data_IF_111841182862
#
_entry.id   IF_111841182862
#
_cell.length_a   1.000
_cell.length_b   1.000
_cell.length_c   1.000
_cell.angle_alpha   90.00
_cell.angle_beta   90.00
_cell.angle_gamma   90.00
#
_symmetry.space_group_name_H-M   'P 1'
#
loop_
_entity.id
_entity.type
_entity.pdbx_description
1 polymer ?
#
# COMPACT_ATOMS: atom_id res chain seq x y z
N UNK A 1 -18.07 -9.91 -10.45
CA UNK A 1 -19.70 -9.65 -10.89
C UNK A 1 -20.45 -9.52 -9.43
N UNK A 2 -20.35 -10.61 -8.45
CA UNK A 2 -20.79 -10.43 -6.94
C UNK A 2 -20.34 -8.96 -6.41
N UNK A 3 -19.29 -8.46 -6.49
CA UNK A 3 -18.38 -6.97 -5.47
C UNK A 3 -19.66 -5.72 -6.09
N UNK A 4 -19.42 -5.62 -7.65
CA UNK A 4 -20.12 -4.51 -8.69
C UNK A 4 -21.64 -4.83 -7.90
N UNK A 5 -22.29 -5.35 -8.31
CA UNK A 5 -23.69 -5.89 -7.56
C UNK A 5 -24.09 -5.02 -6.40
N UNK A 6 -23.21 -6.12 -5.46
CA UNK A 6 -23.14 -5.28 -4.24
C UNK A 6 -23.03 -3.90 -3.59
N UNK A 7 -21.67 -3.81 -4.58
CA UNK A 7 -21.48 -2.04 -4.53
C UNK A 7 -23.34 -1.04 -5.07
N UNK A 8 -23.46 -1.59 -6.47
CA UNK A 8 -24.48 -1.16 -6.52
C UNK A 8 -26.09 -0.96 -5.83
N UNK A 9 -25.98 -2.09 -5.15
CA UNK A 9 -27.55 -2.22 -4.31
C UNK A 9 -27.21 -1.95 -2.96
N UNK A 10 -25.50 -1.51 -2.55
CA UNK A 10 -25.39 -0.31 -1.78
C UNK A 10 -25.77 0.80 -1.83
N UNK A 11 -24.92 1.12 -3.30
CA UNK A 11 -25.02 2.67 -3.02
C UNK A 11 -27.12 3.51 -3.46
N UNK A 12 -27.72 2.40 -3.95
CA UNK A 12 -29.52 2.46 -4.13
C UNK A 12 -30.07 2.42 -2.70
N UNK A 13 -29.80 1.31 -2.33
CA UNK A 13 -30.47 1.59 -0.91
C UNK A 13 -30.14 2.58 -0.16
N UNK A 14 -28.39 2.69 -0.06
CA UNK A 14 -28.50 4.21 0.79
C UNK A 14 -28.88 5.84 0.59
N UNK A 15 -28.95 5.99 -0.88
CA UNK A 15 -30.05 6.82 -1.61
C UNK A 15 -31.17 6.96 -1.38
N UNK A 16 -31.99 5.57 -1.41
CA UNK A 16 -33.13 5.62 -0.76
C UNK A 16 -33.85 5.58 0.57
N UNK A 17 -32.71 5.30 1.04
CA UNK A 17 -32.54 5.66 2.81
C UNK A 17 -32.32 7.05 2.63
N UNK A 18 -31.68 7.76 2.62
CA UNK A 18 -31.67 9.01 2.82
C UNK A 18 -32.45 9.74 1.92
N UNK A 19 -33.51 9.89 1.26
CA UNK A 19 -34.18 10.20 0.50
C UNK A 19 -35.58 9.92 0.99
N UNK A 20 -35.92 9.19 2.12
CA UNK A 20 -36.80 8.52 2.95
C UNK A 20 -36.60 9.27 4.13
N UNK A 21 -35.85 9.39 4.21
CA UNK A 21 -35.47 10.50 6.22
C UNK A 21 -35.35 11.70 5.82
N UNK A 22 -35.04 12.25 4.70
CA UNK A 22 -35.40 13.78 4.10
C UNK A 22 -36.58 14.29 3.57
N UNK A 23 -37.13 12.93 3.31
CA UNK A 23 -38.62 13.38 3.33
C UNK A 23 -39.61 13.99 4.50
N UNK A 24 -39.28 12.79 5.20
CA UNK A 24 -39.86 12.87 6.65
C UNK A 24 -39.29 14.17 7.23
N UNK A 25 -37.90 14.59 7.43
CA UNK A 25 -37.70 15.46 8.43
C UNK A 25 -37.42 16.49 7.34
N UNK A 26 -37.80 17.32 5.96
CA UNK A 26 -37.10 18.13 5.36
C UNK A 26 -37.48 19.74 5.67
N UNK A 27 -38.44 19.82 6.51
CA UNK A 27 -39.13 21.01 7.75
C UNK A 27 -38.15 21.23 8.50
N UNK A 28 -37.37 20.69 8.78
CA UNK A 28 -36.74 21.75 9.99
C UNK A 28 -34.71 21.32 9.65
N UNK A 29 -34.45 20.25 8.82
CA UNK A 29 -32.87 19.97 8.91
C UNK A 29 -32.48 19.96 7.04
N UNK A 30 -31.71 20.61 6.63
CA UNK A 30 -31.03 20.52 5.59
C UNK A 30 -30.03 19.28 5.42
N UNK A 31 -30.63 18.47 4.52
CA UNK A 31 -29.64 17.32 4.28
C UNK A 31 -28.51 17.16 3.16
N UNK A 32 -28.89 17.80 2.12
CA UNK A 32 -27.80 17.84 1.13
C UNK A 32 -26.16 17.05 1.16
N UNK A 33 -25.47 17.33 2.40
CA UNK A 33 -24.24 17.26 2.40
C UNK A 33 -24.38 16.20 2.61
N UNK A 34 -25.18 14.74 3.00
CA UNK A 34 -25.31 13.36 3.00
C UNK A 34 -25.56 12.81 1.70
N UNK A 35 -26.52 13.34 0.84
CA UNK A 35 -26.36 12.86 -0.96
C UNK A 35 -24.95 12.84 -1.38
N UNK A 36 -23.75 13.78 -0.85
CA UNK A 36 -22.51 13.19 -1.15
C UNK A 36 -21.90 11.71 -0.73
N UNK A 37 -22.56 11.03 0.44
CA UNK A 37 -21.59 9.39 0.38
C UNK A 37 -22.25 8.65 -0.31
N UNK A 38 -23.58 7.91 -0.89
CA UNK A 38 -23.88 7.72 -2.08
C UNK A 38 -22.89 7.65 -3.53
N UNK A 39 -22.82 9.59 -3.83
CA UNK A 39 -21.99 10.03 -5.11
C UNK A 39 -20.22 9.44 -4.49
N UNK A 40 -19.91 9.75 -3.60
CA UNK A 40 -18.63 9.19 -3.30
C UNK A 40 -18.41 7.59 -3.31
N UNK A 41 -19.33 7.03 -2.68
CA UNK A 41 -19.12 5.23 -2.79
C UNK A 41 -19.32 5.11 -4.06
N UNK A 42 -20.06 5.29 -5.12
CA UNK A 42 -20.25 5.18 -6.48
C UNK A 42 -18.53 5.73 -7.28
N UNK A 43 -18.38 6.71 -6.90
CA UNK A 43 -16.77 6.96 -7.25
C UNK A 43 -15.80 5.99 -7.07
N UNK A 44 -16.08 5.79 -5.84
CA UNK A 44 -14.97 4.25 -5.33
C UNK A 44 -14.76 3.35 -5.62
N UNK A 45 -16.40 2.42 -6.42
CA UNK A 45 -16.56 1.23 -6.30
C UNK A 45 -16.96 0.95 -8.13
N UNK A 46 -17.33 2.31 -8.51
CA UNK A 46 -18.41 1.94 -10.09
C UNK A 46 -17.86 3.17 -10.80
N UNK A 47 -16.70 3.49 -10.53
CA UNK A 47 -15.91 4.84 -11.44
C UNK A 47 -16.59 6.40 -11.57
N UNK A 48 -16.04 6.61 -12.70
CA UNK A 48 -16.59 7.96 -13.01
C UNK A 48 -17.85 8.01 -13.81
N UNK A 49 -18.33 6.98 -14.57
CA UNK A 49 -19.95 6.85 -14.90
C UNK A 49 -20.45 6.43 -13.84
N UNK A 50 -20.29 5.67 -13.28
CA UNK A 50 -21.26 5.34 -11.97
C UNK A 50 -21.39 6.96 -10.83
N UNK A 51 -20.39 7.31 -10.74
CA UNK A 51 -20.87 8.53 -9.95
C UNK A 51 -21.55 9.81 -10.66
N UNK A 52 -21.17 9.93 -12.05
CA UNK A 52 -21.88 10.44 -12.73
C UNK A 52 -23.43 10.12 -12.38
N UNK A 53 -24.30 8.69 -13.01
CA UNK A 53 -25.32 8.69 -12.86
C UNK A 53 -25.81 8.90 -11.25
N UNK A 54 -25.25 8.50 -10.59
CA UNK A 54 -25.62 8.73 -8.92
C UNK A 54 -25.56 9.97 -8.45
N UNK A 55 -25.29 11.13 -9.11
CA UNK A 55 -25.51 12.62 -8.92
C UNK A 55 -26.71 12.72 -9.56
N UNK A 56 -26.99 12.42 -10.78
CA UNK A 56 -28.02 12.54 -11.50
C UNK A 56 -29.13 12.13 -10.80
N UNK A 57 -29.12 11.08 -10.00
CA UNK A 57 -30.29 10.33 -9.10
C UNK A 57 -30.33 10.95 -7.86
N UNK A 58 -29.16 11.51 -7.44
CA UNK A 58 -29.65 11.83 -5.85
C UNK A 58 -30.12 13.43 -5.83
N UNK A 59 -29.45 14.14 -7.15
CA UNK A 59 -30.45 15.98 -7.65
C UNK A 59 -31.87 15.06 -8.06
N UNK A 60 -32.57 14.07 -8.70
CA UNK A 60 -33.91 13.85 -8.92
C UNK A 60 -34.30 13.74 -7.49
N UNK A 61 -33.91 12.78 -6.41
CA UNK A 61 -34.33 12.41 -5.79
C UNK A 61 -34.57 13.90 -4.65
N UNK A 62 -33.51 14.36 -4.31
CA UNK A 62 -33.87 15.62 -3.40
C UNK A 62 -34.54 16.61 -4.18
N UNK A 63 -34.87 16.83 -4.92
CA UNK A 63 -35.81 17.51 -6.19
C UNK A 63 -37.68 16.99 -5.81
N UNK A 64 -37.52 15.70 -5.90
CA UNK A 64 -38.90 14.99 -5.28
C UNK A 64 -38.95 15.46 -4.18
N UNK A 65 -38.16 15.12 -2.71
CA UNK A 65 -38.08 15.22 -1.81
C UNK A 65 -38.64 17.05 -1.57
N UNK A 66 -38.24 17.85 -1.93
CA UNK A 66 -38.07 19.03 -2.06
C UNK A 66 -39.83 19.75 -2.75
N UNK A 67 -39.59 18.89 -3.80
CA UNK A 67 -40.93 19.54 -4.42
C UNK A 67 -42.61 18.72 -3.62
N UNK A 68 -41.96 17.74 -3.02
CA UNK A 68 -43.63 17.03 -2.24
C UNK A 68 -43.69 17.52 -0.83
N UNK A 69 -42.36 18.18 -0.46
CA UNK A 69 -42.47 18.42 1.08
C UNK A 69 -43.29 20.20 0.69
N UNK A 70 -42.54 20.56 -0.20
CA UNK A 70 -43.04 22.02 -0.19
C UNK A 70 -44.35 22.44 -1.16
N UNK A 71 -45.58 22.47 -0.03
CA UNK A 71 -46.71 23.26 -0.03
C UNK A 71 -46.52 24.50 -0.54
N UNK A 72 -45.96 25.12 -0.25
CA UNK A 72 -45.68 26.50 0.53
C UNK A 72 -44.65 27.62 -0.30
N UNK A 73 -43.92 26.81 -1.45
CA UNK A 73 -42.47 27.76 -1.88
C UNK A 73 -43.09 28.88 -2.78
N UNK A 74 -43.17 30.38 -2.85
CA UNK A 74 -43.81 31.15 -3.64
C UNK A 74 -43.31 31.21 -5.08
N UNK A 75 -42.05 30.79 -5.31
CA UNK A 75 -41.52 30.42 -7.13
C UNK A 75 -40.90 29.73 -7.16
N UNK A 76 -41.10 28.85 -8.74
CA UNK A 76 -40.37 28.32 -9.19
C UNK A 76 -38.76 28.79 -9.24
N UNK A 77 -38.78 29.71 -9.81
CA UNK A 77 -37.33 29.78 -9.74
C UNK A 77 -36.37 29.57 -8.77
N UNK A 78 -36.70 29.64 -7.46
CA UNK A 78 -35.82 29.19 -6.18
C UNK A 78 -35.36 27.69 -6.40
N UNK A 79 -36.27 27.15 -6.58
CA UNK A 79 -35.99 25.78 -6.69
C UNK A 79 -35.64 25.23 -7.78
N UNK A 80 -35.58 25.84 -8.94
CA UNK A 80 -34.60 25.16 -10.20
C UNK A 80 -33.16 25.77 -10.10
N UNK A 81 -32.86 27.09 -9.37
CA UNK A 81 -31.42 27.29 -9.01
C UNK A 81 -31.09 26.61 -8.42
N UNK A 82 -31.71 25.88 -6.81
CA UNK A 82 -31.15 25.10 -6.05
C UNK A 82 -30.96 23.90 -6.60
N UNK A 83 -31.66 23.18 -7.40
CA UNK A 83 -30.90 22.30 -8.11
C UNK A 83 -29.73 22.21 -9.02
N UNK A 84 -29.70 23.74 -10.35
CA UNK A 84 -29.10 23.76 -10.50
C UNK A 84 -27.34 23.41 -10.03
N UNK A 85 -27.29 24.32 -8.79
CA UNK A 85 -26.04 24.30 -7.69
C UNK A 85 -25.93 22.88 -7.43
N UNK A 86 -27.23 22.20 -7.17
CA UNK A 86 -26.44 21.07 -6.38
C UNK A 86 -26.00 20.17 -7.24
N UNK A 87 -26.45 19.84 -8.47
CA UNK A 87 -26.57 18.88 -9.51
C UNK A 87 -24.57 19.16 -10.02
N UNK A 88 -24.41 20.43 -9.99
CA UNK A 88 -23.03 20.67 -10.23
C UNK A 88 -22.20 20.55 -8.84
N UNK A 89 -22.40 21.04 -7.71
CA UNK A 89 -21.80 20.20 -6.61
C UNK A 89 -21.62 18.79 -6.61
N UNK A 90 -22.65 17.78 -6.65
CA UNK A 90 -22.85 16.44 -6.78
C UNK A 90 -21.55 16.28 -8.19
N UNK A 91 -21.78 16.56 -9.29
CA UNK A 91 -20.89 16.02 -10.46
C UNK A 91 -19.37 16.51 -10.14
N UNK A 92 -19.11 17.57 -9.64
CA UNK A 92 -17.63 18.31 -9.31
C UNK A 92 -17.35 17.46 -8.24
N UNK A 93 -17.82 16.89 -7.04
CA UNK A 93 -17.54 15.89 -5.75
C UNK A 93 -16.98 14.41 -6.60
N UNK A 94 -17.97 14.00 -7.28
CA UNK A 94 -17.96 12.97 -8.01
C UNK A 94 -16.55 12.95 -9.11
N UNK A 95 -16.02 13.72 -9.90
CA UNK A 95 -15.07 13.96 -10.47
C UNK A 95 -14.06 13.90 -9.92
N UNK A 96 -13.68 14.78 -8.92
CA UNK A 96 -12.56 14.87 -7.74
C UNK A 96 -12.44 13.70 -7.33
N UNK A 97 -13.48 12.60 -6.51
CA UNK A 97 -12.75 11.59 -6.07
C UNK A 97 -12.61 10.45 -7.30
N UNK A 98 -12.81 10.15 -7.97
CA UNK A 98 -12.59 9.45 -9.46
C UNK A 98 -11.24 9.99 -9.71
N UNK A 99 -10.76 11.31 -9.91
CA UNK A 99 -9.49 11.81 -10.08
C UNK A 99 -8.51 11.47 -9.26
N UNK A 100 -8.79 11.38 -7.75
CA UNK A 100 -7.95 11.26 -6.66
C UNK A 100 -7.68 9.87 -7.14
N UNK A 101 -8.82 9.32 -6.97
CA UNK A 101 -8.77 7.39 -6.77
C UNK A 101 -7.37 6.85 -7.77
N UNK A 102 -7.13 7.54 -9.14
CA UNK A 102 -6.66 6.95 -10.18
C UNK A 102 -5.46 7.60 -9.88
N UNK A 103 -5.17 8.50 -8.99
CA UNK A 103 -3.58 9.23 -9.23
C UNK A 103 -3.18 8.63 -7.95
N UNK A 104 -3.76 8.01 -6.94
CA UNK A 104 -3.56 6.87 -6.06
C UNK A 104 -3.07 5.97 -6.09
N UNK A 105 -3.78 5.17 -7.17
CA UNK A 105 -3.44 4.02 -7.82
C UNK A 105 -2.24 3.92 -8.58
N UNK A 106 -2.27 5.37 -9.20
CA UNK A 106 -0.40 5.35 -10.37
C UNK A 106 0.37 5.69 -9.42
N UNK A 107 0.32 6.27 -7.85
CA UNK A 107 1.34 6.61 -7.34
C UNK A 107 2.05 5.19 -6.38
N UNK A 108 0.93 4.45 -6.22
CA UNK A 108 1.08 2.96 -5.95
C UNK A 108 1.95 2.39 -6.34
N UNK A 109 1.35 2.04 -8.05
CA UNK A 109 2.58 1.32 -8.88
C UNK A 109 3.53 1.77 -9.44
N UNK A 110 3.64 3.20 -9.01
CA UNK A 110 5.07 4.02 -9.30
C UNK A 110 6.16 3.35 -8.11
N UNK A 111 5.72 3.73 -6.90
CA UNK A 111 6.18 3.47 -5.85
C UNK A 111 6.56 1.70 -5.87
N UNK A 112 6.01 0.75 -5.77
CA UNK A 112 6.28 -0.35 -6.26
C UNK A 112 6.79 -0.88 -7.18
N UNK A 113 7.11 -0.13 -8.51
CA UNK A 113 8.10 -0.69 -9.59
C UNK A 113 9.37 0.10 -9.26
N UNK A 114 9.61 1.38 -8.40
CA UNK A 114 10.65 1.81 -7.53
C UNK A 114 11.46 0.89 -7.00
N UNK A 115 10.43 0.65 -6.00
CA UNK A 115 11.12 -0.84 -5.25
C UNK A 115 11.80 -1.84 -5.49
N UNK A 116 10.91 -2.17 -6.60
CA UNK A 116 11.28 -3.39 -7.51
C UNK A 116 12.84 -3.35 -8.50
N UNK A 117 12.88 -2.41 -8.64
CA UNK A 117 14.27 -1.78 -9.62
C UNK A 117 15.06 -1.35 -8.85
N UNK A 118 15.51 -1.08 -7.07
CA UNK A 118 15.87 -0.71 -5.92
C UNK A 118 16.67 -2.14 -5.54
N UNK A 119 15.41 -2.90 -5.39
CA UNK A 119 15.94 -4.36 -5.32
C UNK A 119 16.99 -4.97 -6.20
N UNK A 120 16.48 -5.07 -7.37
CA UNK A 120 17.50 -5.77 -8.56
C UNK A 120 18.90 -4.63 -8.38
N UNK A 121 19.18 -3.70 -8.28
CA UNK A 121 20.33 -3.31 -8.07
C UNK A 121 21.26 -3.37 -7.03
N UNK A 122 20.61 -3.62 -5.49
CA UNK A 122 20.95 -4.23 -4.45
C UNK A 122 20.98 -5.66 -4.52
N UNK A 123 20.99 -6.78 -5.55
CA UNK A 123 21.55 -8.15 -5.80
C UNK A 123 22.50 -7.68 -6.40
N UNK A 124 22.91 -6.27 -7.40
CA UNK A 124 23.86 -6.16 -7.98
C UNK A 124 24.77 -5.68 -7.13
N UNK A 125 24.72 -4.98 -6.35
CA UNK A 125 25.93 -4.64 -5.74
C UNK A 125 25.99 -5.35 -4.31
N UNK A 126 25.41 -6.56 -4.25
CA UNK A 126 25.96 -7.76 -3.84
C UNK A 126 27.14 -8.28 -3.98
N UNK A 127 27.73 -8.66 -5.13
CA UNK A 127 28.47 -9.53 -6.07
C UNK A 127 29.94 -8.74 -5.60
N UNK A 128 30.53 -9.28 -4.34
CA UNK A 128 32.24 -8.73 -4.64
C UNK A 128 33.29 -9.56 -5.52
N UNK A 129 33.60 -8.99 -6.09
CA UNK A 129 34.31 -9.45 -6.97
C UNK A 129 35.44 -10.47 -6.59
N UNK A 130 35.46 -11.84 -6.63
CA UNK A 130 37.36 -12.36 -6.01
C UNK A 130 38.04 -12.85 -7.28
N UNK A 131 39.12 -12.82 -6.85
CA UNK A 131 40.40 -13.62 -7.91
C UNK A 131 39.92 -14.69 -7.62
N UNK A 132 39.78 -15.98 -8.59
CA UNK A 132 39.89 -17.23 -8.96
C UNK A 132 41.37 -18.27 -8.48
N UNK A 133 42.14 -17.38 -8.33
CA UNK A 133 43.63 -17.56 -8.19
C UNK A 133 43.78 -17.54 -6.95
N UNK A 134 43.53 -16.39 -6.31
CA UNK A 134 44.18 -15.76 -4.94
C UNK A 134 43.54 -15.83 -3.70
N UNK A 135 41.65 -15.54 -4.25
CA UNK A 135 40.67 -14.93 -3.15
C UNK A 135 40.92 -13.76 -3.27
N UNK A 136 41.47 -13.12 -3.37
CA UNK A 136 41.76 -11.49 -3.23
C UNK A 136 40.64 -10.70 -3.49
N UNK A 137 39.95 -9.94 -3.14
CA UNK A 137 38.78 -9.26 -3.25
C UNK A 137 39.32 -7.92 -4.22
N UNK A 138 38.42 -7.39 -5.51
CA UNK A 138 38.98 -6.44 -5.66
C UNK A 138 37.83 -5.20 -5.50
N UNK A 139 38.37 -3.71 -4.99
CA UNK A 139 37.63 -2.90 -5.00
C UNK A 139 36.88 -1.95 -5.68
N UNK A 140 36.49 -1.00 -5.77
CA UNK A 140 35.87 0.26 -6.76
C UNK A 140 37.15 0.78 -7.31
N UNK A 141 38.67 0.58 -6.56
CA UNK A 141 39.44 1.24 -7.17
C UNK A 141 40.11 0.58 -8.06
N UNK A 142 39.80 -0.87 -8.49
CA UNK A 142 40.67 -1.71 -9.15
C UNK A 142 42.00 -1.90 -8.69
N UNK A 143 41.78 -1.62 -7.29
CA UNK A 143 43.09 -2.25 -6.17
C UNK A 143 42.67 -4.11 -5.47
N UNK A 144 43.63 -4.57 -5.29
CA UNK A 144 43.18 -5.92 -4.57
C UNK A 144 43.76 -6.01 -3.48
N UNK A 145 42.60 -6.62 -2.61
CA UNK A 145 42.96 -6.54 -1.03
C UNK A 145 42.62 -7.96 -0.66
N UNK A 146 43.41 -8.20 0.34
CA UNK A 146 43.18 -9.58 1.00
C UNK A 146 42.22 -9.56 1.82
N UNK A 147 40.85 -10.83 1.59
CA UNK A 147 39.67 -10.73 2.00
C UNK A 147 39.82 -10.47 3.37
N UNK A 148 40.61 -10.85 4.47
CA UNK A 148 40.57 -10.45 5.76
C UNK A 148 40.75 -8.73 5.95
N UNK A 149 41.47 -8.09 5.29
CA UNK A 149 41.76 -6.69 4.79
C UNK A 149 40.30 -5.91 4.37
N UNK A 150 39.95 -6.46 3.75
CA UNK A 150 38.78 -5.83 3.19
C UNK A 150 37.76 -5.45 3.86
N UNK A 151 37.16 -6.93 4.56
CA UNK A 151 36.04 -7.47 5.23
C UNK A 151 36.32 -6.32 6.66
N UNK A 152 37.55 -6.37 7.09
CA UNK A 152 37.86 -5.38 8.17
C UNK A 152 37.62 -3.88 7.97
N UNK A 153 37.75 -3.44 7.08
CA UNK A 153 37.51 -1.84 6.17
C UNK A 153 36.32 -1.64 6.39
N UNK A 154 35.80 -2.67 5.53
CA UNK A 154 34.14 -2.29 5.05
C UNK A 154 32.84 -2.77 5.89
N UNK A 155 33.15 -3.18 6.73
CA UNK A 155 32.18 -3.78 7.87
C UNK A 155 32.84 -3.89 9.35
N UNK A 156 32.33 -3.95 10.34
CA UNK A 156 32.26 -3.83 11.72
C UNK A 156 33.05 -5.29 12.40
N UNK A 157 33.39 -5.78 11.16
CA UNK A 157 33.56 -7.44 11.84
C UNK A 157 35.57 -7.40 12.13
N UNK A 158 34.97 -8.24 13.11
CA UNK A 158 36.93 -8.19 13.60
C UNK A 158 37.04 -9.88 13.72
N UNK A 159 38.51 -10.45 12.87
CA UNK A 159 38.78 -11.20 12.72
C UNK A 159 39.54 -12.05 14.31
N UNK A 160 39.07 -12.99 14.55
CA UNK A 160 39.99 -13.90 15.57
C UNK A 160 40.82 -15.10 14.50
N UNK A 161 41.90 -15.52 15.41
CA UNK A 161 42.33 -16.49 14.74
C UNK A 161 42.51 -18.21 15.77
N UNK A 162 41.91 -18.93 14.93
CA UNK A 162 41.82 -20.62 15.58
C UNK A 162 41.74 -20.81 14.51
N UNK A 163 42.33 -22.46 15.40
CA UNK A 163 42.37 -23.49 14.41
C UNK A 163 40.88 -24.52 14.03
N UNK A 164 40.74 -24.90 13.45
CA UNK A 164 39.70 -25.72 13.56
C UNK A 164 40.06 -27.20 13.89
N UNK A 165 38.87 -28.22 14.27
CA UNK A 165 39.75 -29.58 14.82
C UNK A 165 40.45 -30.26 14.03
N UNK A 166 39.75 -30.32 12.40
CA UNK A 166 40.59 -30.71 10.77
C UNK A 166 41.88 -30.59 11.24
N UNK A 167 41.75 -28.87 11.11
CA UNK A 167 43.71 -28.66 11.02
C UNK A 167 44.45 -28.98 12.32
N UNK A 168 43.66 -28.92 13.47
CA UNK A 168 44.59 -29.36 14.33
C UNK A 168 45.46 -30.84 14.69
N UNK A 169 44.32 -31.67 14.44
CA UNK A 169 44.32 -33.13 14.01
C UNK A 169 45.50 -33.45 12.72
N UNK A 170 45.62 -32.64 11.46
CA UNK A 170 46.33 -32.54 10.89
C UNK A 170 48.02 -32.25 11.13
N UNK A 171 48.23 -31.06 11.78
CA UNK A 171 49.24 -30.56 12.37
C UNK A 171 49.74 -31.49 13.23
N UNK A 172 49.27 -31.92 14.33
CA UNK A 172 49.32 -33.29 15.50
C UNK A 172 49.97 -34.34 14.48
N UNK A 173 49.47 -35.24 14.04
CA UNK A 173 49.57 -36.06 13.11
C UNK A 173 51.02 -35.67 12.38
N UNK A 174 51.59 -34.84 11.37
CA UNK A 174 52.70 -34.09 10.97
C UNK A 174 53.87 -34.17 12.12
N UNK A 175 53.35 -33.92 13.43
CA UNK A 175 54.01 -33.19 14.32
C UNK A 175 54.50 -34.54 14.89
N UNK A 176 54.39 -36.11 14.90
CA UNK A 176 54.31 -37.24 15.28
C UNK A 176 54.03 -37.70 16.30
N UNK A 177 52.80 -36.70 17.20
CA UNK A 177 51.74 -36.50 18.02
C UNK A 177 50.60 -37.03 18.30
N UNK A 178 50.33 -38.41 18.67
CA UNK A 178 49.20 -38.85 18.56
C UNK A 178 48.69 -38.28 20.09
N UNK A 179 47.48 -37.33 19.55
CA UNK A 179 46.63 -36.29 20.17
C UNK A 179 46.28 -37.27 21.40
N UNK A 180 46.03 -36.35 22.68
CA UNK A 180 45.35 -37.36 23.53
C UNK A 180 43.94 -37.19 23.16
N UNK A 181 43.44 -38.55 22.85
CA UNK A 181 42.21 -39.00 22.51
C UNK A 181 41.05 -38.46 23.95
N UNK A 182 40.73 -37.36 23.48
CA UNK A 182 39.79 -36.36 24.06
C UNK A 182 38.36 -37.20 24.03
N UNK A 183 38.26 -38.16 24.95
CA UNK A 183 36.36 -38.63 25.50
C UNK A 183 36.05 -37.67 25.41
N UNK A 184 34.57 -37.26 24.75
CA UNK A 184 33.80 -36.41 24.64
C UNK A 184 32.79 -36.55 26.09
N UNK A 185 33.37 -36.21 27.35
CA UNK A 185 32.57 -36.18 28.73
C UNK A 185 31.37 -35.37 27.80
N UNK A 186 30.52 -36.06 27.92
CA UNK A 186 28.62 -35.74 27.94
C UNK A 186 28.65 -35.04 29.31
N UNK A 187 28.67 -33.73 29.22
CA UNK A 187 27.92 -33.62 29.92
C UNK A 187 26.57 -33.53 29.87
N UNK A 188 25.52 -34.78 30.82
CA UNK A 188 24.89 -34.90 31.21
C UNK A 188 24.67 -34.24 32.99
N UNK A 189 23.76 -33.12 32.71
CA UNK A 189 23.47 -32.72 33.97
C UNK A 189 22.44 -31.36 33.28
N UNK A 190 21.55 -31.97 33.80
CA UNK A 190 20.64 -32.34 34.61
C UNK A 190 20.01 -31.18 35.40
N UNK A 191 19.01 -30.13 35.03
CA UNK A 191 18.22 -29.57 35.82
C UNK A 191 17.00 -28.48 35.66
#
# INVERSE_FOLDING_TARGET
>A
MSVEFKSVLSVVLLTCFIGFVDYETGRVLNFFLFYFAPVILAAWFLGLSGAMVTSIVCSGVWFAADYLSARDYPSHGIAVWNTMIRMSAFMMMGASTSKIRVLIDRERELSERLGRTLAELKVLEGLVPICAACKSIRDENNQWHVLEAYITDHTNAQFTHGLCPKCTKKILEEAGLSGPSHKTETSSDSS
#
